data_IF_874487575805
#
_entry.id   IF_874487575805
#
_cell.length_a   1.000
_cell.length_b   1.000
_cell.length_c   1.000
_cell.angle_alpha   90.00
_cell.angle_beta   90.00
_cell.angle_gamma   90.00
#
_symmetry.space_group_name_H-M   'P 1'
#
loop_
_entity.id
_entity.type
_entity.pdbx_description
1 polymer ?
#
# COMPACT_ATOMS: atom_id res chain seq x y z
N UNK A 1 -15.72 6.67 -13.45
CA UNK A 1 -15.43 7.29 -12.33
C UNK A 1 -15.63 6.55 -11.05
N UNK A 2 -14.55 5.56 -10.79
CA UNK A 2 -14.49 4.30 -9.90
C UNK A 2 -13.81 5.32 -8.99
N UNK A 3 -14.33 4.93 -7.69
CA UNK A 3 -14.14 5.83 -6.37
C UNK A 3 -12.45 5.73 -5.81
N UNK A 4 -11.99 6.80 -6.66
CA UNK A 4 -10.76 7.55 -6.65
C UNK A 4 -10.54 7.71 -4.94
N UNK A 5 -11.53 8.36 -4.17
CA UNK A 5 -11.19 8.69 -2.47
C UNK A 5 -11.69 7.31 -1.91
N UNK A 6 -11.96 6.06 -2.45
CA UNK A 6 -11.44 4.31 -1.89
C UNK A 6 -9.98 4.17 -2.06
N UNK A 7 -9.59 4.89 -3.43
CA UNK A 7 -8.59 4.33 -3.53
C UNK A 7 -7.51 4.77 -3.04
N UNK A 8 -7.64 6.44 -3.02
CA UNK A 8 -6.68 6.62 -1.77
C UNK A 8 -6.95 6.57 -0.31
N UNK A 9 -7.69 6.15 0.29
CA UNK A 9 -8.22 5.54 1.65
C UNK A 9 -7.44 4.33 1.84
N UNK A 10 -7.45 3.06 0.45
CA UNK A 10 -6.75 2.42 0.58
C UNK A 10 -4.79 2.38 0.49
N UNK A 11 -4.30 3.28 0.01
CA UNK A 11 -3.23 3.91 0.00
C UNK A 11 -2.98 4.05 0.93
N UNK A 12 -3.48 5.35 1.85
CA UNK A 12 -2.67 5.51 3.37
C UNK A 12 -3.00 4.28 3.97
N UNK A 13 -4.53 3.65 4.15
CA UNK A 13 -4.20 2.61 5.45
C UNK A 13 -3.17 1.59 5.14
N UNK A 14 -2.82 1.39 3.66
CA UNK A 14 -1.72 0.26 3.27
C UNK A 14 0.03 0.86 3.63
N UNK A 15 -0.12 2.39 3.68
CA UNK A 15 1.21 2.83 3.99
C UNK A 15 1.36 2.74 5.51
N UNK A 16 0.42 2.84 6.39
CA UNK A 16 -0.04 2.82 7.83
C UNK A 16 0.29 1.77 7.75
N UNK A 17 -0.11 0.28 7.41
CA UNK A 17 0.31 -0.78 8.19
C UNK A 17 1.51 -0.91 7.78
N UNK A 18 2.26 -0.88 6.33
CA UNK A 18 3.75 -0.88 6.32
C UNK A 18 4.51 -0.26 6.99
N UNK A 19 4.33 1.18 7.95
CA UNK A 19 5.02 1.60 8.73
C UNK A 19 5.02 1.00 10.08
N UNK A 20 3.82 0.25 10.54
CA UNK A 20 3.41 -0.69 11.89
C UNK A 20 4.53 -1.59 11.69
N UNK A 21 4.16 -2.47 10.19
CA UNK A 21 5.20 -3.80 10.12
C UNK A 21 6.68 -3.18 10.02
N UNK A 22 6.58 -2.22 9.35
CA UNK A 22 8.23 -2.32 9.59
C UNK A 22 8.62 -1.59 11.62
N UNK A 23 8.17 -1.00 12.15
CA UNK A 23 8.57 -1.04 13.34
C UNK A 23 8.12 -2.78 14.24
N UNK A 24 7.59 -3.41 13.79
CA UNK A 24 7.19 -4.72 14.48
C UNK A 24 8.67 -6.07 14.25
N UNK A 25 8.84 -5.80 12.72
CA UNK A 25 10.47 -6.62 12.02
C UNK A 25 11.54 -5.88 11.97
N UNK A 26 11.60 -4.73 12.75
CA UNK A 26 13.04 -4.41 11.85
C UNK A 26 13.42 -4.38 10.82
N UNK A 27 12.36 -3.86 9.64
CA UNK A 27 12.54 -4.10 8.55
C UNK A 27 12.92 -2.88 8.09
N UNK A 28 13.65 -2.38 7.14
CA UNK A 28 13.97 -0.89 5.85
C UNK A 28 12.42 -0.81 6.03
N UNK A 29 11.98 0.32 6.25
CA UNK A 29 10.71 1.00 5.67
C UNK A 29 10.41 1.03 4.18
N UNK A 30 11.88 1.64 3.92
CA UNK A 30 11.57 1.56 2.46
C UNK A 30 11.60 0.00 1.28
N UNK A 31 11.51 -0.91 1.84
CA UNK A 31 11.76 -2.25 1.18
C UNK A 31 10.34 -2.75 1.55
N UNK A 32 9.64 -1.93 2.75
CA UNK A 32 7.29 -2.57 3.15
C UNK A 32 6.83 -1.74 2.29
N UNK A 33 7.52 -0.84 2.18
CA UNK A 33 6.83 0.58 0.83
C UNK A 33 6.72 0.35 -0.31
N UNK A 34 8.39 -0.64 -1.16
CA UNK A 34 8.04 -1.03 -2.29
C UNK A 34 7.32 -2.21 -2.25
N UNK A 35 7.46 -2.71 -1.90
CA UNK A 35 6.78 -4.33 -1.39
C UNK A 35 4.61 -3.91 -1.54
N UNK A 36 4.39 -2.98 -0.62
CA UNK A 36 3.02 -2.90 -0.90
C UNK A 36 2.84 -1.42 -1.89
N UNK A 37 3.81 -0.95 -2.46
CA UNK A 37 3.43 -0.25 -3.86
C UNK A 37 2.91 -1.63 -4.66
N UNK A 38 4.03 -2.54 -4.86
CA UNK A 38 4.18 -3.72 -6.02
C UNK A 38 2.60 -4.34 -5.36
N UNK A 39 2.25 -4.69 -4.30
CA UNK A 39 0.99 -5.51 -4.00
C UNK A 39 -0.29 -4.22 -4.63
N UNK A 40 -0.61 -3.16 -3.72
CA UNK A 40 -1.27 -1.98 -4.14
C UNK A 40 -1.20 -1.81 -5.75
N UNK A 41 -0.70 -1.89 -6.08
CA UNK A 41 -0.26 -1.63 -7.87
C UNK A 41 -0.85 -2.91 -8.76
N UNK A 42 -0.56 -4.47 -8.27
CA UNK A 42 -1.06 -5.62 -8.70
C UNK A 42 -1.64 -5.97 -8.58
N UNK A 43 -2.13 -6.65 -7.01
CA UNK A 43 -3.25 -7.33 -6.44
C UNK A 43 -4.38 -5.92 -6.27
N UNK A 44 -4.65 -5.34 -5.80
CA UNK A 44 -5.47 -4.51 -6.09
C UNK A 44 -6.17 -4.03 -7.13
N UNK A 45 -7.16 -4.19 -7.81
CA UNK A 45 -7.67 -3.68 -8.90
C UNK A 45 -7.98 -2.23 -9.32
N UNK A 46 -6.95 -1.51 -8.83
CA UNK A 46 -6.84 -0.03 -8.56
C UNK A 46 -6.12 0.39 -9.85
N UNK A 47 -5.95 -0.33 -11.03
CA UNK A 47 -5.74 -0.30 -12.33
C UNK A 47 -5.90 -1.70 -13.03
N UNK A 48 -7.04 -1.35 -13.91
CA UNK A 48 -7.60 -2.20 -14.63
C UNK A 48 -8.08 -1.26 -15.69
N UNK A 49 -7.73 -1.15 -16.80
CA UNK A 49 -7.55 -0.26 -18.25
C UNK A 49 -8.15 -1.39 -18.97
#
# INVERSE_FOLDING_TARGET
MENQWLQAALWMGLALGATLLSLRIAISIALLEIMVGVLGGSFLPLHRT
#
